data_IF_727196216561
#
_entry.id   IF_727196216561
#
_cell.length_a   1.000
_cell.length_b   1.000
_cell.length_c   1.000
_cell.angle_alpha   90.00
_cell.angle_beta   90.00
_cell.angle_gamma   90.00
#
_symmetry.space_group_name_H-M   'P 1'
#
loop_
_entity.id
_entity.type
_entity.pdbx_description
1 polymer ?
#
# COMPACT_ATOMS: atom_id res chain seq x y z
N UNK A 1 -2.22 -8.46 -9.71
CA UNK A 1 -3.05 -9.11 -10.59
C UNK A 1 -3.12 -8.85 -12.12
N UNK A 2 -3.78 -9.77 -12.81
CA UNK A 2 -3.67 -9.38 -14.50
C UNK A 2 -5.13 -9.51 -15.11
N UNK A 3 -5.70 -8.34 -15.79
CA UNK A 3 -7.06 -9.46 -16.42
C UNK A 3 -6.63 -8.86 -17.74
N UNK A 4 -7.32 -9.52 -18.47
CA UNK A 4 -7.11 -9.98 -20.07
C UNK A 4 -8.37 -8.40 -20.56
N UNK A 5 -9.13 -8.39 -20.37
CA UNK A 5 -10.61 -7.46 -20.63
C UNK A 5 -10.93 -5.94 -19.49
N UNK A 6 -11.55 -6.02 -19.76
CA UNK A 6 -12.57 -4.70 -19.16
C UNK A 6 -13.32 -5.30 -17.95
N UNK A 7 -13.99 -6.05 -18.24
CA UNK A 7 -15.06 -6.94 -17.19
C UNK A 7 -14.17 -7.55 -15.84
N UNK A 8 -13.06 -8.06 -16.36
CA UNK A 8 -12.03 -8.96 -15.37
C UNK A 8 -11.38 -7.33 -14.62
N UNK A 9 -11.06 -6.24 -15.30
CA UNK A 9 -10.43 -5.59 -14.52
C UNK A 9 -11.37 -4.96 -14.03
N UNK A 10 -12.91 -4.50 -14.37
CA UNK A 10 -13.60 -3.94 -13.07
C UNK A 10 -14.06 -4.64 -11.90
N UNK A 11 -14.17 -6.22 -12.61
CA UNK A 11 -14.55 -6.78 -11.41
C UNK A 11 -13.49 -7.09 -10.01
N UNK A 12 -11.90 -7.33 -10.48
CA UNK A 12 -10.82 -7.04 -9.63
C UNK A 12 -10.95 -5.91 -9.11
N UNK A 13 -11.13 -4.68 -9.70
CA UNK A 13 -11.23 -3.48 -9.03
C UNK A 13 -12.47 -3.27 -7.47
N UNK A 14 -13.37 -4.37 -7.84
CA UNK A 14 -14.32 -4.30 -7.03
C UNK A 14 -14.52 -5.04 -5.73
N UNK A 15 -14.01 -6.15 -5.91
CA UNK A 15 -13.00 -7.41 -4.26
C UNK A 15 -11.80 -6.29 -4.30
N UNK A 16 -11.21 -5.55 -4.70
CA UNK A 16 -9.62 -5.56 -3.93
C UNK A 16 -9.68 -4.12 -4.15
N UNK A 17 -8.66 -4.12 -3.06
CA UNK A 17 -7.81 -2.46 -3.21
C UNK A 17 -6.67 -2.46 -4.00
N UNK A 18 -6.36 -1.50 -4.81
CA UNK A 18 -4.68 -1.46 -5.60
C UNK A 18 -4.09 -0.17 -4.82
N UNK A 19 -2.71 -0.28 -5.28
CA UNK A 19 -2.04 1.55 -4.99
C UNK A 19 -1.90 1.49 -6.52
N UNK A 20 -1.94 0.84 -7.42
CA UNK A 20 -1.82 1.12 -8.95
C UNK A 20 -3.05 0.01 -9.66
N UNK A 21 -3.17 1.24 -10.87
CA UNK A 21 -3.68 0.36 -11.88
C UNK A 21 -3.13 0.89 -13.10
N UNK A 22 -1.64 -0.03 -13.47
CA UNK A 22 -1.96 -0.12 -14.99
C UNK A 22 -2.87 -0.57 -16.16
N UNK A 23 -3.08 0.45 -17.38
CA UNK A 23 -4.53 -0.30 -17.90
C UNK A 23 -4.32 0.28 -19.38
N UNK A 24 -4.40 -0.81 -20.94
CA UNK A 24 -4.36 -0.04 -21.51
C UNK A 24 -5.60 0.89 -22.09
N UNK A 25 -5.30 1.89 -22.92
CA UNK A 25 -6.79 2.48 -23.15
C UNK A 25 -7.58 1.83 -24.23
N UNK A 26 -7.04 0.95 -24.96
CA UNK A 26 -7.95 0.19 -25.92
C UNK A 26 -8.44 -1.38 -24.98
N UNK A 27 -9.34 -1.81 -24.36
CA UNK A 27 -9.47 -3.09 -24.14
C UNK A 27 -9.94 -3.50 -25.21
N UNK A 28 -10.42 -5.47 -24.59
CA UNK A 28 -10.63 -6.05 -25.99
C UNK A 28 -12.61 -5.87 -25.84
N UNK A 29 -13.09 -5.34 -24.70
CA UNK A 29 -14.20 -5.13 -24.22
C UNK A 29 -14.74 -4.18 -23.57
N UNK A 30 -14.03 -2.97 -23.73
CA UNK A 30 -14.05 -1.70 -23.41
C UNK A 30 -12.91 -0.81 -23.08
N UNK A 31 -13.12 0.27 -22.41
CA UNK A 31 -12.13 1.88 -22.51
C UNK A 31 -11.36 1.75 -21.50
N UNK A 32 -10.33 2.34 -21.36
CA UNK A 32 -9.10 2.35 -20.34
C UNK A 32 -9.37 3.34 -19.69
N UNK A 33 -10.20 4.89 -20.12
CA UNK A 33 -10.60 5.91 -20.04
C UNK A 33 -11.66 5.61 -19.14
N UNK A 34 -12.84 4.69 -19.00
CA UNK A 34 -13.64 4.45 -18.34
C UNK A 34 -13.50 3.79 -16.95
N UNK A 35 -12.73 2.37 -17.00
CA UNK A 35 -11.90 1.81 -16.15
C UNK A 35 -11.20 2.85 -15.29
N UNK A 36 -10.38 4.16 -15.46
CA UNK A 36 -9.43 4.68 -14.77
C UNK A 36 -10.66 5.72 -13.93
N UNK A 37 -11.89 6.23 -14.65
CA UNK A 37 -13.07 6.97 -13.90
C UNK A 37 -13.67 6.11 -12.38
N UNK A 38 -14.05 4.84 -12.92
CA UNK A 38 -14.52 3.70 -12.22
C UNK A 38 -13.29 4.18 -10.75
N UNK A 39 -12.01 3.60 -11.02
CA UNK A 39 -11.26 3.46 -9.89
C UNK A 39 -10.86 4.82 -8.77
N UNK A 40 -11.10 5.82 -9.79
CA UNK A 40 -10.95 7.26 -9.14
C UNK A 40 -11.90 7.41 -8.57
N UNK A 41 -13.47 7.24 -8.43
CA UNK A 41 -14.38 7.28 -7.81
C UNK A 41 -14.39 6.72 -6.80
N UNK A 42 -13.60 5.29 -7.01
CA UNK A 42 -13.83 4.28 -5.59
C UNK A 42 -12.61 4.94 -4.64
N UNK A 43 -11.28 5.31 -5.05
CA UNK A 43 -10.85 5.49 -4.57
C UNK A 43 -9.64 6.96 -5.32
N UNK A 44 -10.12 7.55 -4.92
CA UNK A 44 -8.57 8.61 -5.05
C UNK A 44 -7.00 8.60 -4.97
N UNK A 45 -6.95 7.35 -4.27
CA UNK A 45 -5.93 7.00 -4.03
C UNK A 45 -5.00 6.42 -4.95
N UNK A 46 -5.50 5.52 -5.53
CA UNK A 46 -5.29 4.69 -6.13
C UNK A 46 -4.41 5.09 -7.65
N UNK A 47 -3.38 5.26 -7.59
CA UNK A 47 -2.44 5.35 -8.71
C UNK A 47 -3.17 4.79 -10.03
N UNK A 48 -3.63 5.62 -11.17
CA UNK A 48 -3.98 4.78 -12.23
C UNK A 48 -2.89 5.51 -13.31
N UNK A 49 -2.27 4.64 -14.34
CA UNK A 49 -1.41 4.67 -15.37
C UNK A 49 -2.40 4.22 -16.91
N UNK A 50 -2.21 5.10 -17.84
CA UNK A 50 -3.06 4.76 -19.40
C UNK A 50 -1.81 4.52 -19.88
N UNK A 51 -1.58 3.43 -20.36
CA UNK A 51 -0.75 2.86 -21.52
C UNK A 51 -1.77 3.20 -22.88
N UNK A 52 -0.82 3.49 -24.07
CA UNK A 52 -1.73 3.88 -25.40
C UNK A 52 -0.66 3.90 -26.55
N UNK A 53 -1.45 3.22 -27.23
CA UNK A 53 -0.53 3.21 -29.03
C UNK A 53 -1.02 4.47 -29.52
N UNK A 54 -2.24 5.66 -29.09
CA UNK A 54 -2.19 7.37 -29.32
C UNK A 54 -1.08 8.12 -29.07
N UNK A 55 -0.53 9.00 -30.04
CA UNK A 55 0.04 9.59 -30.14
C UNK A 55 -0.07 11.10 -29.88
N UNK A 56 -1.63 11.56 -29.98
CA UNK A 56 -1.79 12.69 -30.54
C UNK A 56 -1.68 13.26 -28.98
N UNK A 57 -2.11 14.59 -28.81
CA UNK A 57 -1.94 15.20 -27.77
C UNK A 57 -3.18 15.50 -27.36
N UNK A 58 -4.29 15.49 -28.25
CA UNK A 58 -5.83 15.19 -27.71
C UNK A 58 -5.65 13.91 -26.88
N UNK A 59 -5.34 13.03 -27.08
CA UNK A 59 -5.73 11.74 -26.19
C UNK A 59 -4.97 11.93 -25.02
N UNK A 60 -3.76 11.70 -24.79
CA UNK A 60 -2.36 12.39 -23.32
C UNK A 60 -3.63 13.88 -22.52
N UNK A 61 -3.78 14.27 -23.08
CA UNK A 61 -5.17 15.39 -22.45
C UNK A 61 -6.19 14.85 -21.94
N UNK A 62 -7.23 14.20 -22.60
CA UNK A 62 -8.28 13.14 -22.53
C UNK A 62 -7.70 12.09 -20.77
N UNK A 63 -6.69 11.56 -21.40
CA UNK A 63 -6.58 10.64 -20.16
C UNK A 63 -5.89 11.18 -19.02
N UNK A 64 -5.27 12.30 -18.54
CA UNK A 64 -4.96 12.97 -17.63
C UNK A 64 -6.27 14.27 -17.13
N UNK A 65 -7.33 14.72 -17.90
CA UNK A 65 -8.24 14.79 -17.84
C UNK A 65 -9.18 14.28 -16.46
N UNK A 66 -9.58 12.61 -17.71
CA UNK A 66 -10.57 11.66 -17.00
C UNK A 66 -9.56 11.53 -15.46
N UNK A 67 -8.64 11.71 -14.74
CA UNK A 67 -8.06 11.64 -13.36
C UNK A 67 -6.72 9.99 -13.60
N UNK A 68 -6.20 9.86 -14.62
CA UNK A 68 -5.01 8.92 -14.74
C UNK A 68 -4.12 10.24 -14.65
N UNK A 69 -3.42 9.55 -13.55
CA UNK A 69 -2.20 10.18 -12.93
C UNK A 69 -0.84 10.17 -14.01
N UNK A 70 -0.90 9.49 -14.99
CA UNK A 70 -0.20 9.36 -16.03
C UNK A 70 -0.54 8.86 -17.72
N UNK A 71 0.36 8.81 -18.48
CA UNK A 71 -0.25 8.65 -19.69
C UNK A 71 1.14 8.49 -20.26
N UNK A 72 1.04 7.03 -20.61
CA UNK A 72 2.18 6.34 -21.71
C UNK A 72 2.24 6.09 -22.93
N UNK A 73 3.09 6.47 -23.85
CA UNK A 73 2.86 6.21 -25.23
C UNK A 73 3.51 4.87 -25.56
N UNK A 74 2.85 3.84 -26.16
CA UNK A 74 3.35 3.04 -26.95
C UNK A 74 4.13 3.06 -28.21
N UNK A 75 5.76 2.86 -28.69
CA UNK A 75 6.10 1.64 -28.05
C UNK A 75 6.98 2.58 -26.61
N UNK A 76 7.18 1.53 -25.54
CA UNK A 76 8.21 2.51 -23.98
C UNK A 76 9.32 1.46 -24.12
N UNK A 77 9.98 2.38 -23.46
CA UNK A 77 11.18 1.32 -22.50
C UNK A 77 10.47 1.59 -21.18
N UNK A 78 11.03 -0.27 -21.07
CA UNK A 78 10.53 -0.45 -19.60
C UNK A 78 11.24 0.03 -18.53
N UNK A 79 12.31 0.30 -18.52
CA UNK A 79 12.86 1.13 -16.98
C UNK A 79 12.44 2.74 -17.05
N UNK A 80 11.87 3.25 -18.00
CA UNK A 80 11.13 4.68 -18.09
C UNK A 80 9.77 3.97 -17.45
N UNK A 81 8.74 3.07 -18.17
CA UNK A 81 7.73 2.89 -17.15
C UNK A 81 7.84 2.39 -16.01
N UNK A 82 8.92 1.73 -15.10
CA UNK A 82 8.93 1.66 -13.86
C UNK A 82 9.18 2.73 -12.80
N UNK A 83 10.39 3.53 -13.32
CA UNK A 83 10.76 4.87 -12.95
C UNK A 83 9.46 5.75 -12.82
N UNK A 84 8.73 5.84 -13.77
CA UNK A 84 7.40 6.58 -13.66
C UNK A 84 5.95 5.99 -12.76
N UNK A 85 5.89 4.62 -12.97
CA UNK A 85 5.65 3.80 -11.75
C UNK A 85 5.90 4.27 -10.01
N UNK A 86 6.84 4.37 -9.72
CA UNK A 86 7.34 4.38 -8.74
C UNK A 86 7.05 5.62 -8.36
N UNK A 87 7.24 6.69 -9.21
CA UNK A 87 7.20 8.20 -9.18
C UNK A 87 5.59 8.30 -8.28
N UNK A 88 4.63 7.66 -9.20
CA UNK A 88 3.27 7.58 -9.19
C UNK A 88 3.23 6.91 -7.45
N UNK A 89 3.55 6.26 -7.36
CA UNK A 89 3.52 5.42 -6.07
C UNK A 89 4.11 6.06 -4.77
N UNK A 90 4.77 6.72 -5.14
CA UNK A 90 5.75 8.05 -4.46
C UNK A 90 4.16 8.98 -3.77
N UNK A 91 3.96 9.38 -4.99
CA UNK A 91 3.00 10.55 -4.93
C UNK A 91 1.28 10.47 -4.89
N UNK A 92 0.95 8.98 -5.33
CA UNK A 92 -0.34 8.84 -5.39
C UNK A 92 -0.87 8.62 -4.19
N UNK A 93 -0.95 9.34 -2.97
CA UNK A 93 -1.45 9.47 -1.97
C UNK A 93 -0.48 9.98 -0.80
N UNK A 94 -0.79 10.22 0.24
CA UNK A 94 0.26 10.58 1.53
C UNK A 94 0.50 9.56 1.97
N UNK A 95 1.78 8.54 1.71
CA UNK A 95 2.30 7.56 2.27
C UNK A 95 1.65 7.33 3.42
N UNK A 96 0.89 7.80 4.67
CA UNK A 96 0.44 7.97 5.51
C UNK A 96 -0.59 6.81 6.00
N UNK A 97 -0.81 6.36 6.30
CA UNK A 97 -1.63 5.31 6.93
C UNK A 97 -2.57 5.89 7.92
N UNK A 98 -3.58 6.09 8.15
CA UNK A 98 -4.60 6.47 9.04
C UNK A 98 -5.66 5.47 9.06
N UNK A 99 -5.98 5.36 10.34
CA UNK A 99 -6.33 3.75 11.31
C UNK A 99 -7.29 4.70 12.23
N UNK A 100 -8.41 5.03 11.95
CA UNK A 100 -9.00 5.60 13.27
C UNK A 100 -7.86 7.21 14.30
N UNK A 101 -7.77 6.68 15.62
CA UNK A 101 -6.96 7.52 15.58
C UNK A 101 -5.17 7.54 15.32
N UNK A 102 -4.91 6.51 15.24
CA UNK A 102 -3.53 6.03 14.70
C UNK A 102 -3.23 6.97 13.50
N UNK A 103 -2.08 7.46 13.04
CA UNK A 103 -1.70 7.99 12.06
C UNK A 103 -0.15 7.37 11.90
N UNK A 104 0.19 6.60 10.98
CA UNK A 104 1.44 6.44 10.60
C UNK A 104 1.91 7.12 9.12
N UNK A 105 2.92 7.62 9.28
CA UNK A 105 3.83 8.95 8.09
C UNK A 105 5.00 7.84 7.82
N UNK A 106 5.27 7.41 6.85
CA UNK A 106 6.41 6.75 6.77
C UNK A 106 7.28 7.15 6.14
N UNK A 107 7.23 8.25 5.60
CA UNK A 107 8.13 9.47 4.63
C UNK A 107 9.02 10.29 5.50
N UNK A 108 8.09 10.41 6.91
CA UNK A 108 8.44 11.06 8.26
C UNK A 108 9.35 10.31 9.02
N UNK A 109 9.15 9.03 8.87
CA UNK A 109 9.27 8.38 10.06
C UNK A 109 7.99 8.64 11.50
N UNK A 110 7.20 8.80 11.25
CA UNK A 110 6.47 9.66 12.60
C UNK A 110 5.32 8.54 12.83
N UNK A 111 4.81 8.04 13.98
CA UNK A 111 3.64 7.58 14.35
C UNK A 111 3.19 8.73 15.38
N UNK A 112 1.63 9.04 15.48
CA UNK A 112 1.09 9.50 16.33
C UNK A 112 -0.59 8.60 16.59
N UNK A 113 -0.85 8.87 17.48
CA UNK A 113 -1.89 8.07 17.94
C UNK A 113 -2.54 8.75 19.43
N UNK A 114 -4.08 9.30 18.84
CA UNK A 114 -4.86 10.46 19.62
C UNK A 114 -3.97 11.61 19.72
N UNK A 115 -3.35 12.12 18.75
CA UNK A 115 -2.75 13.40 18.87
C UNK A 115 -1.28 13.70 19.78
N UNK A 116 -1.11 11.91 20.28
CA UNK A 116 0.31 11.87 21.22
C UNK A 116 1.66 11.05 20.00
N UNK A 117 2.58 11.91 19.64
CA UNK A 117 3.93 11.55 18.78
C UNK A 117 4.60 10.42 20.06
N UNK A 118 4.81 9.35 18.77
CA UNK A 118 5.22 7.84 19.54
C UNK A 118 6.71 7.38 19.13
N UNK A 119 7.54 7.26 19.46
CA UNK A 119 9.08 7.63 19.61
C UNK A 119 9.23 5.92 18.75
N UNK A 120 9.02 5.25 17.77
CA UNK A 120 9.49 4.16 17.07
C UNK A 120 9.69 4.49 15.53
N UNK A 121 11.48 3.70 14.85
CA UNK A 121 12.00 4.00 14.50
C UNK A 121 12.77 3.20 13.91
N UNK A 122 12.90 2.61 12.46
CA UNK A 122 13.65 1.62 12.23
C UNK A 122 13.47 0.53 12.10
N UNK A 123 13.76 -0.20 11.78
CA UNK A 123 12.92 -1.81 11.43
C UNK A 123 11.63 -1.99 12.60
N UNK A 124 11.83 -1.70 13.71
CA UNK A 124 10.26 -1.98 14.22
C UNK A 124 9.10 -0.78 13.64
N UNK A 125 9.87 0.37 13.31
CA UNK A 125 8.78 1.31 12.11
C UNK A 125 8.27 0.10 11.20
N UNK A 126 9.33 0.16 10.86
CA UNK A 126 9.26 -0.65 9.17
C UNK A 126 7.99 -2.09 9.46
N UNK A 127 8.11 -3.32 10.72
CA UNK A 127 7.38 -3.90 11.05
C UNK A 127 5.80 -3.78 11.43
N UNK A 128 5.52 -2.29 11.74
CA UNK A 128 4.62 -1.59 12.28
C UNK A 128 3.71 -1.20 11.12
N UNK A 129 4.61 -0.64 10.13
CA UNK A 129 3.87 -0.06 9.04
C UNK A 129 3.56 -1.14 7.95
N UNK A 130 4.74 -1.84 7.71
CA UNK A 130 4.07 -3.17 6.69
C UNK A 130 2.24 -3.94 7.34
N UNK A 131 2.93 -4.28 8.60
CA UNK A 131 1.90 -5.02 9.41
C UNK A 131 0.47 -3.76 8.99
N UNK A 132 0.49 -2.65 9.55
CA UNK A 132 -0.84 -1.79 9.29
C UNK A 132 -1.08 -1.54 8.08
N UNK A 133 -0.26 -1.67 6.53
CA UNK A 133 -0.44 -1.38 5.25
C UNK A 133 -1.29 -2.87 5.18
N UNK A 134 -1.27 -4.02 5.66
CA UNK A 134 -2.09 -5.28 5.49
C UNK A 134 -2.87 -6.18 7.28
N UNK A 135 -3.59 -5.00 6.99
CA UNK A 135 -4.27 -5.11 8.44
C UNK A 135 -5.32 -5.84 7.94
N UNK A 136 -5.93 -6.77 9.10
CA UNK A 136 -6.56 -7.81 9.16
C UNK A 136 -6.19 -9.22 8.49
N UNK A 137 -4.99 -9.23 7.47
CA UNK A 137 -4.02 -10.52 7.16
C UNK A 137 -2.94 -10.54 8.49
N UNK A 138 -3.26 -12.00 8.33
CA UNK A 138 -1.95 -12.74 8.98
C UNK A 138 -0.76 -12.80 7.55
N UNK A 139 0.26 -11.82 8.43
CA UNK A 139 1.74 -11.73 7.58
C UNK A 139 2.46 -12.86 8.56
N UNK A 140 3.24 -13.89 7.42
CA UNK A 140 4.23 -14.68 8.34
C UNK A 140 5.63 -14.12 9.11
N UNK A 141 6.24 -14.29 9.23
CA UNK A 141 7.87 -14.12 10.04
C UNK A 141 8.66 -14.00 8.82
N UNK A 142 8.19 -15.10 7.66
CA UNK A 142 9.36 -15.05 6.38
C UNK A 142 9.05 -13.86 5.39
N UNK A 143 7.39 -13.90 5.34
CA UNK A 143 6.75 -12.23 4.97
C UNK A 143 7.43 -11.37 4.97
N UNK A 144 7.58 -11.06 6.43
CA UNK A 144 7.99 -9.98 7.15
C UNK A 144 9.84 -9.78 7.11
N UNK A 145 9.87 -10.85 6.97
CA UNK A 145 11.93 -10.68 6.75
C UNK A 145 11.61 -10.49 5.16
N UNK A 146 11.07 -11.30 4.58
CA UNK A 146 11.42 -10.86 3.25
C UNK A 146 11.19 -9.07 2.62
N UNK A 147 10.06 -8.97 2.84
CA UNK A 147 9.58 -7.61 2.66
C UNK A 147 10.36 -6.71 3.80
N UNK A 148 11.45 -6.38 4.65
CA UNK A 148 11.85 -5.51 5.36
C UNK A 148 13.20 -5.67 5.44
N UNK A 149 13.86 -6.88 5.12
CA UNK A 149 15.40 -6.74 5.30
C UNK A 149 15.96 -7.32 4.06
N UNK A 150 17.00 -6.69 3.94
CA UNK A 150 17.86 -6.96 2.65
C UNK A 150 18.40 -7.67 2.41
N UNK A 151 18.55 -8.55 3.30
CA UNK A 151 19.67 -10.04 3.39
C UNK A 151 18.58 -11.06 4.18
N UNK A 152 17.28 -11.33 4.08
CA UNK A 152 16.80 -11.79 5.46
C UNK A 152 17.43 -13.44 5.50
N UNK A 153 18.13 -13.99 4.79
CA UNK A 153 19.33 -15.08 4.88
C UNK A 153 20.22 -14.78 5.93
N UNK A 154 20.83 -14.02 6.10
CA UNK A 154 21.40 -13.68 7.19
C UNK A 154 21.27 -13.40 8.63
N UNK A 155 19.79 -12.92 8.50
CA UNK A 155 19.67 -12.93 9.71
C UNK A 155 18.73 -13.91 10.72
N UNK A 156 18.22 -14.06 11.89
CA UNK A 156 17.65 -14.93 12.51
C UNK A 156 16.17 -14.31 12.44
N UNK A 157 15.09 -15.55 12.33
CA UNK A 157 13.76 -14.34 12.75
C UNK A 157 13.26 -14.40 13.80
N UNK A 158 14.26 -14.27 15.29
CA UNK A 158 14.00 -13.90 16.08
C UNK A 158 14.09 -12.26 15.81
N UNK A 159 14.64 -11.64 14.83
CA UNK A 159 14.54 -10.11 14.81
C UNK A 159 13.02 -9.78 14.74
N UNK A 160 12.59 -10.63 14.27
CA UNK A 160 10.43 -10.32 14.53
C UNK A 160 10.09 -9.96 15.73
N UNK A 161 10.59 -11.08 16.46
CA UNK A 161 10.01 -11.08 17.46
C UNK A 161 10.34 -9.64 18.31
N UNK A 162 11.36 -9.44 18.14
CA UNK A 162 12.28 -8.22 19.10
C UNK A 162 11.86 -6.90 18.50
N UNK A 163 11.55 -6.81 17.26
CA UNK A 163 10.84 -5.81 17.00
C UNK A 163 9.53 -5.49 17.34
N UNK A 164 8.48 -6.68 16.93
CA UNK A 164 7.09 -6.97 17.58
C UNK A 164 7.37 -6.24 19.33
N UNK A 165 8.05 -6.53 19.93
CA UNK A 165 8.04 -6.20 21.59
C UNK A 165 8.92 -5.36 21.41
N UNK A 166 9.48 -4.18 20.66
CA UNK A 166 9.71 -2.96 20.60
C UNK A 166 8.67 -2.16 20.12
N UNK A 167 7.61 -2.91 19.37
CA UNK A 167 6.58 -1.78 19.77
C UNK A 167 5.68 -1.96 20.61
N UNK A 168 5.36 -2.97 21.26
CA UNK A 168 4.39 -3.26 22.24
C UNK A 168 4.66 -2.37 23.36
N UNK A 169 6.43 -2.36 23.73
CA UNK A 169 7.29 -1.79 24.83
C UNK A 169 6.83 -0.28 25.16
N UNK A 170 7.13 0.29 23.30
CA UNK A 170 6.82 2.01 23.44
C UNK A 170 5.59 2.48 22.46
N UNK A 171 4.63 1.49 22.02
CA UNK A 171 3.57 1.93 21.68
C UNK A 171 2.01 1.34 22.62
N UNK A 172 1.96 -0.24 22.41
CA UNK A 172 1.05 -0.31 23.27
C UNK A 172 0.84 -0.46 24.50
N UNK A 173 1.79 -0.56 25.22
CA UNK A 173 1.87 -0.54 27.07
C UNK A 173 2.01 1.28 27.30
N UNK A 174 2.19 2.35 26.65
CA UNK A 174 1.74 3.41 27.31
C UNK A 174 0.63 4.24 26.85
N UNK A 175 0.23 3.51 25.84
CA UNK A 175 -1.36 3.66 25.74
C UNK A 175 -2.42 2.94 26.15
N UNK A 176 -1.77 1.92 26.59
CA UNK A 176 -2.96 1.18 27.24
C UNK A 176 -3.94 0.60 25.58
N UNK A 177 -2.91 -0.20 24.96
CA UNK A 177 -3.58 0.13 23.34
C UNK A 177 -2.86 -1.88 23.14
N UNK A 178 -3.72 -2.63 22.10
CA UNK A 178 -3.17 -3.58 21.55
C UNK A 178 -3.42 -3.47 19.59
N UNK A 179 -2.04 -3.30 19.09
CA UNK A 179 -2.06 -3.16 17.68
C UNK A 179 -1.99 -4.55 16.62
N UNK A 180 -0.79 -5.32 17.76
CA UNK A 180 -0.66 -6.35 17.04
C UNK A 180 -0.91 -7.91 17.84
N UNK A 181 -2.09 -8.37 17.26
CA UNK A 181 -2.22 -10.03 17.38
C UNK A 181 -1.13 -11.21 16.87
N UNK A 182 -0.24 -12.09 18.14
CA UNK A 182 -0.06 -12.93 17.50
C UNK A 182 -0.17 -14.51 17.61
N UNK A 183 -0.57 -14.61 16.18
CA UNK A 183 -1.18 -16.45 15.52
C UNK A 183 -0.46 -16.99 16.03
N UNK A 184 -0.41 -17.99 16.86
CA UNK A 184 0.37 -18.93 17.17
C UNK A 184 0.36 -20.06 15.95
N UNK A 185 2.25 -20.15 15.49
CA UNK A 185 2.61 -20.36 14.32
C UNK A 185 2.21 -20.29 12.94
N UNK A 186 1.53 -19.17 12.92
CA UNK A 186 1.22 -18.53 11.49
C UNK A 186 1.95 -17.24 11.28
N UNK A 187 1.90 -16.64 12.50
CA UNK A 187 2.68 -14.94 12.32
C UNK A 187 2.18 -13.91 13.04
N UNK A 188 1.76 -12.71 12.52
CA UNK A 188 1.15 -11.41 13.14
C UNK A 188 0.32 -11.17 12.33
N UNK A 189 -0.74 -10.50 12.78
CA UNK A 189 -1.89 -9.35 12.45
C UNK A 189 -1.63 -8.27 13.02
N UNK A 190 -2.46 -7.00 12.12
CA UNK A 190 -2.25 -6.13 12.49
C UNK A 190 -3.95 -5.69 13.21
N UNK A 191 -4.10 -5.24 14.16
CA UNK A 191 -5.45 -5.39 15.09
C UNK A 191 -5.84 -4.01 15.20
N UNK A 192 -7.13 -3.14 14.71
CA UNK A 192 -7.43 -2.10 15.39
C UNK A 192 -6.57 -1.91 16.70
N UNK A 193 -6.38 -0.61 17.31
CA UNK A 193 -5.76 -0.49 18.62
C UNK A 193 -7.03 -0.34 19.61
N UNK A 194 -7.47 -1.63 19.92
CA UNK A 194 -8.76 -1.87 21.01
C UNK A 194 -7.67 -1.47 22.42
N UNK A 195 -8.34 -1.03 23.24
CA UNK A 195 -8.00 -0.44 24.44
C UNK A 195 -8.07 -1.41 25.18
N UNK A 196 -7.38 -2.21 25.96
CA UNK A 196 -7.20 -3.17 26.66
C UNK A 196 -7.65 -3.44 27.98
N UNK A 197 -8.91 -3.77 28.02
CA UNK A 197 -10.02 -3.95 29.56
C UNK A 197 -8.81 -4.29 30.68
N UNK A 198 -8.78 -3.46 31.39
CA UNK A 198 -7.96 -3.65 32.78
C UNK A 198 -8.55 -5.02 33.48
N UNK A 199 -8.36 -6.11 33.89
CA UNK A 199 -8.52 -7.11 34.67
C UNK A 199 -7.91 -7.05 35.59
#
# INVERSE_FOLDING_TARGET
DTAENYKDAEYFIDIRNYDLVLTDWMLPDGDGIELCKIVKNRSSRTAVVIISARDDKESEIEALKSGADDFIKKPFDFDILLARIEARLRFGGTNIIEIDDLIINPDEEKIEYAGVEIELKGKPFEVLTHLARHRDQIVSKEQLLDAIWEEPELVTPNVIEVAINQIRQKMDKPLNISTIETIRRRGYRFCYPNQVDEK
#
